data_IF_348833845543
#
_entry.id   IF_348833845543
#
_cell.length_a   1.000
_cell.length_b   1.000
_cell.length_c   1.000
_cell.angle_alpha   90.00
_cell.angle_beta   90.00
_cell.angle_gamma   90.00
#
_symmetry.space_group_name_H-M   'P 1'
#
loop_
_entity.id
_entity.type
_entity.pdbx_description
1 polymer ?
#
# COMPACT_ATOMS: atom_id res chain seq x y z
N UNK A 1 -8.42 1.74 -57.21
CA UNK A 1 -7.83 0.66 -56.08
C UNK A 1 -7.14 2.00 -54.62
N UNK A 2 -8.51 1.83 -53.98
CA UNK A 2 -7.80 2.78 -53.07
C UNK A 2 -7.12 2.47 -51.69
N UNK A 3 -5.61 3.02 -51.40
CA UNK A 3 -5.03 2.71 -50.32
C UNK A 3 -5.47 3.13 -49.53
N UNK A 4 -6.14 2.13 -48.30
CA UNK A 4 -6.10 2.43 -46.76
C UNK A 4 -4.81 2.73 -46.13
N UNK A 5 -4.65 4.38 -46.02
CA UNK A 5 -3.20 4.50 -44.54
C UNK A 5 -3.58 4.64 -43.70
N UNK A 6 -3.86 3.30 -43.42
CA UNK A 6 -3.84 2.90 -41.27
C UNK A 6 -2.82 3.50 -40.86
N UNK A 7 -2.48 4.35 -39.78
CA UNK A 7 -1.37 4.40 -39.21
C UNK A 7 -0.33 3.53 -38.60
N UNK A 8 0.53 2.99 -38.55
CA UNK A 8 1.72 1.93 -37.84
C UNK A 8 1.18 1.84 -36.50
N UNK A 9 0.84 0.86 -36.54
CA UNK A 9 0.64 0.89 -33.97
C UNK A 9 1.57 0.82 -33.44
N UNK A 10 3.04 0.81 -34.06
CA UNK A 10 4.62 1.31 -33.62
C UNK A 10 4.31 2.92 -33.27
N UNK A 11 3.77 3.74 -33.25
CA UNK A 11 4.03 4.79 -33.26
C UNK A 11 2.66 5.72 -31.98
N UNK A 12 1.95 5.15 -31.82
CA UNK A 12 1.09 4.84 -30.55
C UNK A 12 1.68 4.80 -29.42
N UNK A 13 2.27 3.57 -29.71
CA UNK A 13 2.70 3.04 -28.09
C UNK A 13 4.02 3.74 -27.67
N UNK A 14 4.70 5.07 -28.20
CA UNK A 14 5.77 5.75 -27.91
C UNK A 14 5.64 7.15 -26.96
N UNK A 15 4.30 7.27 -27.43
CA UNK A 15 4.01 8.59 -26.89
C UNK A 15 3.04 8.32 -25.33
N UNK A 16 2.83 7.32 -25.07
CA UNK A 16 1.93 6.45 -24.01
C UNK A 16 2.76 6.29 -22.64
N UNK A 17 3.92 6.00 -22.89
CA UNK A 17 4.96 5.71 -21.82
C UNK A 17 5.41 6.68 -20.84
N UNK A 18 5.43 7.97 -21.47
CA UNK A 18 6.35 8.95 -20.46
C UNK A 18 4.54 9.60 -19.45
N UNK A 19 3.76 9.16 -20.11
CA UNK A 19 2.75 10.15 -18.80
C UNK A 19 2.02 8.84 -17.94
N UNK A 20 2.42 7.68 -18.02
CA UNK A 20 2.08 6.37 -17.84
C UNK A 20 3.26 6.43 -16.39
N UNK A 21 4.40 6.34 -16.91
CA UNK A 21 5.50 6.43 -15.68
C UNK A 21 5.49 7.60 -14.56
N UNK A 22 5.21 8.79 -15.27
CA UNK A 22 4.64 10.20 -14.62
C UNK A 22 3.36 10.04 -13.92
N UNK A 23 2.31 9.30 -14.36
CA UNK A 23 1.41 9.36 -13.12
C UNK A 23 1.55 7.95 -12.46
N UNK A 24 2.23 6.68 -12.62
CA UNK A 24 2.43 5.83 -11.42
C UNK A 24 3.50 6.80 -10.25
N UNK A 25 4.54 7.40 -10.75
CA UNK A 25 5.60 8.17 -9.33
C UNK A 25 5.05 9.32 -9.01
N UNK A 26 3.38 9.95 -9.84
CA UNK A 26 2.79 10.78 -9.04
C UNK A 26 1.72 9.97 -8.11
N UNK A 27 1.92 9.09 -8.04
CA UNK A 27 0.52 8.65 -6.68
C UNK A 27 1.59 7.91 -5.75
N UNK A 28 2.52 7.18 -6.14
CA UNK A 28 3.84 7.27 -5.08
C UNK A 28 4.39 8.21 -4.52
N UNK A 29 4.50 9.65 -5.19
CA UNK A 29 4.96 10.46 -4.27
C UNK A 29 3.74 11.12 -3.71
N UNK A 30 2.64 10.98 -4.05
CA UNK A 30 1.36 11.70 -3.39
C UNK A 30 1.53 10.94 -1.94
N UNK A 31 1.38 9.75 -2.04
CA UNK A 31 1.56 8.16 -0.98
C UNK A 31 2.17 8.84 0.21
N UNK A 32 3.67 9.24 -0.20
CA UNK A 32 4.82 9.25 0.28
C UNK A 32 4.60 10.88 1.45
N UNK A 33 3.86 11.74 0.58
CA UNK A 33 3.34 12.90 1.41
C UNK A 33 2.29 12.71 1.82
N UNK A 34 1.44 11.98 1.65
CA UNK A 34 0.16 11.77 2.65
C UNK A 34 0.91 11.46 4.01
N UNK A 35 1.73 10.16 3.68
CA UNK A 35 2.29 9.55 4.85
C UNK A 35 2.93 10.68 5.76
N UNK A 36 3.76 11.73 5.33
CA UNK A 36 4.51 12.09 5.95
C UNK A 36 3.76 13.68 6.33
N UNK A 37 2.52 14.10 6.17
CA UNK A 37 1.66 14.91 6.58
C UNK A 37 0.78 14.20 7.92
N UNK A 38 0.71 12.95 7.40
CA UNK A 38 0.12 12.04 8.92
C UNK A 38 1.08 12.17 10.20
N UNK A 39 2.37 11.53 9.21
CA UNK A 39 3.26 11.71 10.93
C UNK A 39 3.52 12.88 11.56
N UNK A 40 3.65 14.22 10.63
CA UNK A 40 3.21 15.35 11.28
C UNK A 40 2.05 15.89 12.15
N UNK A 41 0.99 15.56 11.47
CA UNK A 41 -0.49 15.70 12.40
C UNK A 41 -0.44 14.78 14.07
N UNK A 42 1.21 14.43 13.73
CA UNK A 42 1.02 13.71 15.33
C UNK A 42 1.46 14.68 16.75
N UNK A 43 2.04 15.47 15.99
CA UNK A 43 2.26 16.87 16.63
C UNK A 43 1.11 17.50 17.39
N UNK A 44 -0.09 17.58 16.78
CA UNK A 44 -1.62 17.63 17.29
C UNK A 44 -1.93 17.21 18.06
N UNK A 45 -1.78 15.68 17.76
CA UNK A 45 -1.99 15.02 19.02
C UNK A 45 -3.42 14.13 18.24
N UNK A 46 -4.49 13.58 19.39
CA UNK A 46 -5.54 13.38 19.10
C UNK A 46 -7.27 13.81 18.50
N UNK A 47 -7.16 14.68 18.05
CA UNK A 47 -7.67 15.75 17.65
C UNK A 47 -7.61 16.25 16.21
N UNK A 48 -6.42 15.42 15.70
CA UNK A 48 -6.58 15.38 14.29
C UNK A 48 -6.81 13.96 13.94
N UNK A 49 -7.25 13.08 14.54
CA UNK A 49 -7.66 11.61 14.62
C UNK A 49 -8.65 11.24 13.34
N UNK A 50 -9.45 12.39 13.19
CA UNK A 50 -10.51 12.38 11.91
C UNK A 50 -10.02 12.60 10.72
N UNK A 51 -9.23 13.45 10.46
CA UNK A 51 -7.95 14.23 9.94
C UNK A 51 -7.14 12.94 9.31
N UNK A 52 -6.36 12.39 10.21
CA UNK A 52 -5.41 11.25 9.90
C UNK A 52 -6.40 9.82 9.13
N UNK A 53 -7.56 9.26 9.63
CA UNK A 53 -8.59 8.30 9.07
C UNK A 53 -9.00 8.90 7.65
N UNK A 54 -9.47 9.87 7.14
CA UNK A 54 -9.46 10.55 5.95
C UNK A 54 -8.33 10.28 4.83
N UNK A 55 -7.59 10.86 5.69
CA UNK A 55 -6.36 10.80 4.80
C UNK A 55 -5.51 9.72 4.61
N UNK A 56 -5.61 8.39 5.41
CA UNK A 56 -5.06 7.31 5.42
C UNK A 56 -6.51 6.03 4.42
N UNK A 57 -7.50 7.12 4.22
CA UNK A 57 -8.70 6.30 3.51
C UNK A 57 -7.92 6.86 2.13
N UNK A 58 -8.07 7.86 1.95
CA UNK A 58 -7.57 8.30 0.62
C UNK A 58 -6.53 7.69 -0.15
N UNK A 59 -5.28 7.73 0.77
CA UNK A 59 -4.18 7.17 0.82
C UNK A 59 -4.04 5.80 0.52
N UNK A 60 -5.04 4.82 1.01
CA UNK A 60 -5.02 3.54 0.60
C UNK A 60 -6.23 2.94 -0.83
N UNK A 61 -6.97 3.97 -0.92
CA UNK A 61 -7.67 4.01 -2.25
C UNK A 61 -7.08 4.46 -3.68
N UNK A 62 -5.87 5.45 -3.12
CA UNK A 62 -5.55 5.50 -4.33
C UNK A 62 -4.48 4.02 -4.71
N UNK A 63 -4.22 3.67 -3.69
CA UNK A 63 -3.48 2.07 -3.84
C UNK A 63 -4.34 1.37 -4.78
N UNK A 64 -5.82 1.42 -4.86
CA UNK A 64 -6.59 0.47 -5.29
C UNK A 64 -6.58 1.17 -7.02
N UNK A 65 -6.68 2.25 -6.57
CA UNK A 65 -6.86 2.53 -8.05
C UNK A 65 -5.80 2.61 -9.17
N UNK A 66 -4.41 2.67 -8.48
CA UNK A 66 -2.79 2.60 -8.90
C UNK A 66 -2.96 1.43 -9.84
N UNK A 67 -2.92 0.31 -9.07
CA UNK A 67 -3.15 -1.17 -9.22
C UNK A 67 -4.12 -1.83 -10.55
N UNK A 68 -5.19 -1.10 -10.34
CA UNK A 68 -6.34 -1.26 -11.69
C UNK A 68 -5.82 -0.54 -13.00
N UNK A 69 -5.16 0.51 -12.80
CA UNK A 69 -5.22 1.58 -14.22
C UNK A 69 -3.42 0.49 -14.40
N UNK A 70 -2.29 0.39 -14.04
CA UNK A 70 -1.01 -0.43 -14.11
C UNK A 70 -1.48 -1.68 -15.14
N UNK A 71 -2.70 -2.28 -14.39
CA UNK A 71 -3.11 -4.11 -15.40
C UNK A 71 -3.43 -3.76 -16.49
N UNK A 72 -4.69 -2.68 -16.32
CA UNK A 72 -5.40 -2.75 -17.60
C UNK A 72 -4.41 -2.46 -18.84
N UNK A 73 -3.44 -2.04 -18.70
CA UNK A 73 -2.31 -1.89 -19.88
C UNK A 73 -0.97 -2.51 -19.61
N UNK A 74 -0.51 -2.94 -18.52
CA UNK A 74 0.56 -3.56 -18.77
C UNK A 74 0.06 -5.15 -19.02
N UNK A 75 -1.14 -5.35 -20.26
CA UNK A 75 -0.85 -6.65 -20.51
C UNK A 75 0.30 -7.73 -21.12
N UNK A 76 1.62 -6.61 -20.98
CA UNK A 76 2.53 -6.70 -22.42
C UNK A 76 3.76 -6.28 -21.38
N UNK A 77 4.38 -7.37 -20.82
CA UNK A 77 5.81 -7.34 -20.21
C UNK A 77 6.90 -6.81 -20.07
N UNK A 78 6.19 -5.34 -19.11
CA UNK A 78 7.35 -4.54 -18.84
C UNK A 78 6.93 -4.28 -17.54
N UNK A 79 7.57 -4.45 -16.26
CA UNK A 79 8.15 -4.24 -15.64
C UNK A 79 8.71 -2.97 -15.17
N UNK A 80 7.91 -1.70 -15.05
CA UNK A 80 8.76 -0.57 -14.71
C UNK A 80 9.59 -0.98 -13.84
N UNK A 81 10.25 0.45 -13.69
CA UNK A 81 11.67 0.73 -13.03
C UNK A 81 11.13 1.15 -11.63
N UNK A 82 10.25 1.95 -11.39
CA UNK A 82 9.84 2.48 -10.41
C UNK A 82 8.64 0.96 -9.32
N UNK A 83 8.28 0.35 -9.85
CA UNK A 83 7.32 -1.03 -9.55
C UNK A 83 7.96 -1.28 -8.32
N UNK A 84 9.49 -1.25 -7.96
CA UNK A 84 10.43 -1.71 -7.16
C UNK A 84 10.61 -0.78 -6.27
N UNK A 85 10.10 0.02 -5.66
CA UNK A 85 9.60 1.37 -4.62
C UNK A 85 8.39 1.39 -3.97
N UNK A 86 7.59 1.02 -5.07
CA UNK A 86 5.86 1.34 -4.89
C UNK A 86 5.56 -0.04 -3.18
N UNK A 87 6.09 -0.53 -2.55
CA UNK A 87 6.19 -1.24 -1.74
C UNK A 87 7.21 -0.92 -0.82
N UNK A 88 7.75 -0.10 -0.94
CA UNK A 88 8.95 0.85 0.40
C UNK A 88 8.29 1.56 0.78
N UNK A 89 7.47 2.44 -0.21
CA UNK A 89 6.81 3.74 -0.08
C UNK A 89 5.46 3.53 0.44
N UNK A 90 5.03 2.26 0.52
CA UNK A 90 3.86 1.96 1.20
C UNK A 90 4.17 1.25 2.23
N UNK A 91 4.79 0.88 2.66
CA UNK A 91 5.53 -0.02 4.12
C UNK A 91 5.57 2.02 5.01
N UNK A 92 6.32 2.78 4.15
CA UNK A 92 6.60 3.92 4.77
C UNK A 92 5.36 4.89 5.50
N UNK A 93 4.09 4.40 4.30
CA UNK A 93 2.82 4.94 4.41
C UNK A 93 2.19 4.60 6.05
N UNK A 94 2.19 3.13 5.44
CA UNK A 94 1.75 2.31 6.86
C UNK A 94 2.42 2.29 8.36
N UNK A 95 3.44 2.85 8.03
CA UNK A 95 4.68 2.95 9.32
C UNK A 95 4.18 4.44 10.05
N UNK A 96 3.75 5.42 8.71
CA UNK A 96 3.82 6.76 9.31
C UNK A 96 2.23 6.80 10.06
N UNK A 97 1.30 6.05 9.59
CA UNK A 97 -0.04 5.84 10.74
C UNK A 97 0.29 5.47 11.46
N UNK A 98 0.98 4.00 11.89
CA UNK A 98 1.40 3.47 13.34
C UNK A 98 2.29 4.49 14.02
N UNK A 99 2.99 5.04 13.54
CA UNK A 99 3.83 6.35 14.11
C UNK A 99 2.84 7.31 14.74
N UNK A 100 1.95 7.92 13.79
CA UNK A 100 0.97 8.66 14.14
C UNK A 100 0.00 8.21 15.07
N UNK A 101 -0.30 6.66 15.46
CA UNK A 101 -1.31 6.48 16.55
C UNK A 101 -0.44 6.45 17.64
N UNK A 102 0.88 6.09 17.54
CA UNK A 102 2.01 5.89 19.03
C UNK A 102 2.27 7.00 19.43
N UNK A 103 2.43 8.32 18.88
CA UNK A 103 3.00 9.78 19.04
C UNK A 103 1.66 10.04 19.96
N UNK A 104 0.57 9.84 19.01
CA UNK A 104 -1.08 10.85 19.59
C UNK A 104 -1.18 10.05 20.52
N UNK A 105 -0.75 8.76 21.59
CA UNK A 105 -0.98 8.20 22.54
C UNK A 105 -2.46 7.26 22.72
N UNK A 106 -2.85 7.24 21.38
CA UNK A 106 -4.17 7.03 20.83
C UNK A 106 -4.60 5.28 21.56
N UNK A 107 -3.51 4.67 21.15
CA UNK A 107 -3.56 2.96 21.53
C UNK A 107 -2.57 2.50 22.29
N UNK A 108 -1.43 3.40 21.45
CA UNK A 108 0.41 2.50 21.60
C UNK A 108 0.98 3.01 22.96
N UNK A 109 1.48 2.61 23.75
CA UNK A 109 2.85 3.81 24.58
C UNK A 109 3.83 4.08 23.56
N UNK A 110 4.11 5.06 23.45
CA UNK A 110 5.01 5.63 22.90
C UNK A 110 6.22 4.67 22.44
N UNK A 111 6.79 4.01 23.73
CA UNK A 111 8.17 3.08 23.52
C UNK A 111 7.60 2.49 22.51
N UNK A 112 6.57 1.61 23.11
CA UNK A 112 6.03 0.55 21.80
C UNK A 112 5.76 1.05 20.18
N UNK A 113 5.37 2.32 20.08
CA UNK A 113 5.24 2.79 19.12
C UNK A 113 6.67 3.27 18.13
N UNK A 114 7.87 3.98 19.06
CA UNK A 114 9.18 3.33 18.67
C UNK A 114 10.17 2.33 18.28
N UNK A 115 9.43 1.70 19.52
CA UNK A 115 9.54 0.00 19.30
C UNK A 115 9.40 -0.74 17.56
N UNK A 116 8.38 -0.05 17.23
CA UNK A 116 7.53 -0.52 15.74
C UNK A 116 8.35 0.29 14.52
N UNK A 117 8.37 1.10 15.08
CA UNK A 117 9.02 2.60 13.87
C UNK A 117 10.90 1.57 13.29
N UNK A 118 11.17 1.45 14.47
CA UNK A 118 12.76 1.11 15.04
C UNK A 118 12.82 -0.57 14.00
N UNK A 119 11.62 -1.46 14.80
CA UNK A 119 11.78 -2.43 14.00
C UNK A 119 11.28 -2.96 12.46
N UNK A 120 10.56 -1.42 11.56
CA UNK A 120 10.21 -1.63 10.52
C UNK A 120 11.23 -0.74 9.59
N UNK A 121 12.49 0.02 9.95
CA UNK A 121 13.65 0.64 9.76
C UNK A 121 14.28 -0.41 9.45
N UNK A 122 14.55 -1.48 10.55
CA UNK A 122 15.53 -2.50 10.37
C UNK A 122 14.60 -3.27 9.77
N UNK A 123 13.87 -3.89 9.44
CA UNK A 123 12.79 -4.23 8.42
C UNK A 123 13.12 -4.25 6.82
N UNK A 124 13.63 -2.83 7.03
CA UNK A 124 13.49 -1.59 5.66
C UNK A 124 15.41 -2.13 5.22
N UNK A 125 15.84 -2.24 5.90
CA UNK A 125 17.38 -2.23 5.91
C UNK A 125 17.95 -3.57 5.67
N UNK A 126 16.98 -4.28 6.35
CA UNK A 126 17.96 -5.72 6.59
C UNK A 126 17.23 -6.76 5.09
N UNK A 127 15.96 -6.26 4.92
CA UNK A 127 15.69 -6.84 3.72
C UNK A 127 16.10 -6.33 2.62
N UNK A 128 16.73 -5.51 2.19
CA UNK A 128 17.79 -5.28 0.97
C UNK A 128 17.04 -5.96 -0.38
N UNK A 129 15.93 -5.46 -0.38
CA UNK A 129 15.13 -5.69 -1.61
C UNK A 129 14.65 -6.95 -1.38
N UNK A 130 14.35 -7.61 -0.70
CA UNK A 130 13.51 -9.03 -0.57
C UNK A 130 11.79 -8.71 -0.56
N UNK A 131 11.22 -8.15 -1.35
CA UNK A 131 9.92 -7.70 -1.03
C UNK A 131 9.47 -8.57 -0.66
N UNK A 132 9.23 -10.09 -0.50
CA UNK A 132 8.24 -10.90 0.35
C UNK A 132 8.31 -10.17 2.15
N UNK A 133 9.31 -9.74 2.63
CA UNK A 133 9.41 -9.08 3.80
C UNK A 133 8.24 -8.09 3.93
N UNK A 134 8.64 -7.63 3.01
CA UNK A 134 8.34 -5.95 3.42
C UNK A 134 7.03 -6.58 3.27
N UNK A 135 6.33 -7.02 2.30
CA UNK A 135 4.73 -7.97 1.99
C UNK A 135 4.02 -7.78 2.87
N UNK A 136 4.80 -9.32 3.72
CA UNK A 136 4.28 -9.53 5.11
C UNK A 136 4.41 -8.16 6.16
N UNK A 137 5.29 -7.65 6.54
CA UNK A 137 5.37 -6.69 7.37
C UNK A 137 4.14 -5.33 7.09
N UNK A 138 4.13 -5.08 6.11
CA UNK A 138 2.95 -4.09 5.17
C UNK A 138 1.89 -4.82 5.61
N UNK A 139 1.39 -5.96 5.49
CA UNK A 139 -0.11 -6.99 5.69
C UNK A 139 0.01 -6.72 7.04
N UNK A 140 0.78 -7.65 8.13
CA UNK A 140 0.47 -7.37 9.58
C UNK A 140 0.33 -6.18 10.30
N UNK A 141 1.25 -4.84 9.26
CA UNK A 141 0.62 -3.32 9.94
C UNK A 141 -0.27 -2.83 9.61
N UNK A 142 -1.21 -3.24 8.37
CA UNK A 142 -2.61 -3.03 8.16
C UNK A 142 -3.34 -3.80 8.88
N UNK A 143 -3.77 -5.30 8.91
CA UNK A 143 -4.11 -5.78 10.57
C UNK A 143 -4.38 -5.11 11.57
N UNK A 144 -2.81 -4.63 12.17
CA UNK A 144 -2.81 -4.00 13.00
C UNK A 144 -3.63 -2.67 13.49
N UNK A 145 -3.53 -1.85 12.35
CA UNK A 145 -4.19 -1.01 12.08
C UNK A 145 -5.83 -1.30 12.18
N UNK A 146 -6.24 -2.16 11.38
CA UNK A 146 -7.93 -2.40 11.87
C UNK A 146 -8.39 -2.67 13.11
N UNK A 147 -7.21 -3.01 13.79
CA UNK A 147 -7.11 -4.10 15.40
C UNK A 147 -7.90 -2.35 15.72
N UNK A 148 -6.27 -1.74 16.05
CA UNK A 148 -6.24 -0.59 17.02
C UNK A 148 -7.06 0.20 16.77
N UNK A 149 -7.52 0.88 15.60
CA UNK A 149 -8.89 1.78 15.11
C UNK A 149 -9.95 1.30 15.25
N UNK A 150 -10.61 -0.12 15.94
CA UNK A 150 -11.58 -0.28 15.92
C UNK A 150 -11.81 -0.70 17.41
N UNK A 151 -10.68 -0.49 18.26
CA UNK A 151 -10.46 -0.81 19.52
C UNK A 151 -10.89 0.76 20.18
N UNK A 152 -10.16 1.64 19.15
CA UNK A 152 -10.32 3.54 19.84
C UNK A 152 -11.64 3.70 19.47
N UNK A 153 -12.44 3.74 18.39
CA UNK A 153 -13.26 4.11 18.08
C UNK A 153 -14.01 3.39 17.10
N UNK A 154 -15.05 2.81 17.92
CA UNK A 154 -15.94 1.79 17.27
C UNK A 154 -16.76 2.48 16.08
N UNK A 155 -17.77 3.69 16.64
CA UNK A 155 -18.37 3.90 15.86
C UNK A 155 -17.86 4.51 14.38
N UNK A 156 -16.41 5.60 14.08
CA UNK A 156 -15.78 6.02 13.22
C UNK A 156 -15.28 4.32 12.37
N UNK A 157 -14.87 3.28 13.33
CA UNK A 157 -14.81 2.16 12.48
C UNK A 157 -15.67 1.30 11.40
N UNK A 158 -16.79 1.40 12.24
CA UNK A 158 -18.02 0.65 12.02
C UNK A 158 -18.72 1.16 10.56
N UNK A 159 -19.04 2.85 10.92
CA UNK A 159 -19.46 3.38 10.01
C UNK A 159 -18.65 4.43 8.92
N UNK A 160 -17.62 3.83 8.92
CA UNK A 160 -16.65 4.54 7.91
C UNK A 160 -15.53 3.55 7.19
N UNK A 161 -14.42 2.99 8.27
CA UNK A 161 -13.80 1.90 7.79
C UNK A 161 -13.96 0.81 7.31
N UNK A 162 -14.38 0.12 8.24
CA UNK A 162 -15.38 -1.20 7.94
C UNK A 162 -16.25 -1.17 6.24
N UNK A 163 -16.94 -0.31 6.46
CA UNK A 163 -17.48 -0.25 4.45
C UNK A 163 -16.13 0.05 3.53
N UNK A 164 -15.96 0.75 3.72
CA UNK A 164 -14.14 1.28 2.81
C UNK A 164 -13.70 -0.20 2.34
N UNK A 165 -13.24 -0.41 3.83
CA UNK A 165 -12.19 -1.90 3.33
C UNK A 165 -13.27 -2.92 2.66
N UNK A 166 -14.48 -3.42 3.48
CA UNK A 166 -14.89 -4.14 2.70
C UNK A 166 -15.50 -3.78 1.16
N UNK A 167 -15.57 -2.59 1.04
CA UNK A 167 -15.96 -1.91 -0.37
C UNK A 167 -14.52 -2.32 -1.60
N UNK A 168 -13.46 -1.95 -0.56
CA UNK A 168 -12.43 -2.02 -1.61
C UNK A 168 -11.83 -3.86 -1.78
N UNK A 169 -11.89 -4.41 -0.87
CA UNK A 169 -11.97 -5.93 -1.19
C UNK A 169 -12.98 -6.03 -2.09
N UNK A 170 -14.15 -6.12 -2.38
CA UNK A 170 -15.19 -6.05 -3.40
C UNK A 170 -14.93 -5.81 -4.55
N UNK A 171 -14.17 -4.28 -4.68
CA UNK A 171 -13.82 -3.88 -5.90
C UNK A 171 -12.70 -5.04 -6.70
N UNK A 172 -12.03 -5.46 -5.71
CA UNK A 172 -10.52 -6.19 -6.28
C UNK A 172 -11.18 -7.93 -5.67
N UNK A 173 -12.16 -8.43 -5.51
CA UNK A 173 -12.34 -9.48 -4.81
C UNK A 173 -11.64 -10.71 -5.68
N UNK A 174 -11.56 -10.73 -7.15
CA UNK A 174 -10.20 -11.64 -7.66
C UNK A 174 -9.12 -11.84 -7.04
N UNK A 175 -8.22 -10.89 -6.51
CA UNK A 175 -6.90 -10.03 -6.34
C UNK A 175 -7.22 -11.00 -4.97
N UNK A 176 -7.84 -10.47 -4.18
CA UNK A 176 -8.47 -11.35 -2.76
C UNK A 176 -8.32 -12.92 -2.76
N UNK A 177 -9.03 -13.24 -3.93
CA UNK A 177 -9.30 -14.90 -3.95
C UNK A 177 -7.76 -15.72 -4.30
N UNK A 178 -7.42 -14.91 -5.46
CA UNK A 178 -5.86 -15.53 -5.92
C UNK A 178 -4.74 -15.03 -4.77
N UNK A 179 -4.54 -14.33 -3.54
CA UNK A 179 -3.99 -14.08 -2.75
C UNK A 179 -4.10 -14.86 -1.72
N UNK A 180 -5.42 -15.38 -1.19
CA UNK A 180 -5.90 -16.25 -0.10
C UNK A 180 -5.60 -17.19 -0.37
N UNK A 181 -6.19 -18.08 -1.87
CA UNK A 181 -6.41 -19.31 -2.15
C UNK A 181 -4.76 -19.90 -3.19
N UNK A 182 -4.35 -19.05 -3.89
CA UNK A 182 -3.28 -19.26 -4.44
C UNK A 182 -1.91 -18.96 -4.02
N UNK A 183 -1.91 -17.61 -3.55
CA UNK A 183 -0.64 -17.11 -3.47
C UNK A 183 0.09 -17.70 -1.97
N UNK A 184 -0.67 -17.82 -0.79
CA UNK A 184 -0.89 -18.41 0.59
C UNK A 184 0.32 -19.52 0.98
N UNK A 185 -1.04 -20.18 -0.12
CA UNK A 185 -0.21 -21.97 -0.20
C UNK A 185 0.56 -22.06 -0.51
N UNK A 186 1.32 -21.55 -1.47
CA UNK A 186 2.62 -21.27 -2.07
C UNK A 186 3.70 -21.08 -1.32
N UNK A 187 3.05 -19.73 -1.03
CA UNK A 187 4.22 -18.97 0.23
C UNK A 187 4.70 -20.38 1.14
N UNK A 188 3.61 -20.77 2.20
CA UNK A 188 4.07 -21.23 3.02
C UNK A 188 4.49 -23.08 2.69
N UNK A 189 4.45 -23.55 1.65
CA UNK A 189 5.03 -24.60 1.08
C UNK A 189 6.66 -24.14 0.77
N UNK A 190 6.52 -22.93 0.06
CA UNK A 190 8.34 -22.37 -0.13
C UNK A 190 8.75 -22.25 1.21
N UNK A 191 8.20 -21.50 1.96
CA UNK A 191 8.67 -21.32 3.43
C UNK A 191 9.26 -22.71 4.28
N UNK A 192 8.39 -23.86 4.33
CA UNK A 192 8.55 -25.15 5.01
C UNK A 192 9.91 -25.97 3.92
N UNK A 193 10.13 -25.49 2.41
CA UNK A 193 11.34 -26.03 1.90
C UNK A 193 12.49 -25.17 2.40
N UNK A 194 12.42 -24.67 2.38
CA UNK A 194 13.90 -23.33 2.97
C UNK A 194 14.08 -23.72 4.36
N UNK A 195 13.13 -24.18 5.43
CA UNK A 195 13.66 -24.48 6.81
C UNK A 195 14.08 -25.79 7.21
N UNK A 196 13.73 -26.86 6.21
CA UNK A 196 14.35 -28.37 6.14
C UNK A 196 15.67 -28.09 5.72
N UNK A 197 17.06 -28.23 6.64
CA UNK A 197 18.24 -28.57 6.08
C UNK A 197 18.86 -29.85 5.32
#
# INVERSE_FOLDING_TARGET
MIRNNRPSPAVESRIISPLKENLADFLTLSRAIIGLTILSLSFIGKDAYIAVVILALIGGATDIFDGKSARRYLRENRQSRLGKYDVEIDNLFVLCVIAYLSFSEIVIPKVAGLGWIGLALMAIVLSKGRAQILILFETAGVIALLIITGLYNSKIFALIIAPTVIAGVLINYKRVLYLVFDYWPKLYSNWQRNIKP
#
